data_IF_725470634776
#
_entry.id   IF_725470634776
#
_cell.length_a   1.000
_cell.length_b   1.000
_cell.length_c   1.000
_cell.angle_alpha   90.00
_cell.angle_beta   90.00
_cell.angle_gamma   90.00
#
_symmetry.space_group_name_H-M   'P 1'
#
loop_
_entity.id
_entity.type
_entity.pdbx_description
1 polymer ?
#
# COMPACT_ATOMS: atom_id res chain seq x y z
N UNK A 1 -16.51 -10.71 16.36
CA UNK A 1 -15.71 -9.56 16.54
C UNK A 1 -15.03 -9.28 14.73
N UNK A 2 -15.93 -7.95 14.15
CA UNK A 2 -15.56 -8.16 12.75
C UNK A 2 -14.40 -7.11 12.60
N UNK A 3 -13.49 -8.22 11.70
CA UNK A 3 -12.23 -8.06 10.94
C UNK A 3 -11.91 -6.65 10.77
N UNK A 4 -13.03 -6.50 9.80
CA UNK A 4 -13.48 -5.09 8.78
C UNK A 4 -12.91 -3.91 9.64
N UNK A 5 -13.69 -3.67 10.65
CA UNK A 5 -13.66 -2.62 12.00
C UNK A 5 -11.82 -2.20 12.64
N UNK A 6 -11.18 -3.55 12.32
CA UNK A 6 -9.90 -3.20 13.40
C UNK A 6 -9.08 -3.43 12.14
N UNK A 7 -9.46 -3.44 10.40
CA UNK A 7 -8.30 -3.30 9.37
C UNK A 7 -8.28 -1.70 8.81
N UNK A 8 -7.50 -1.68 8.20
CA UNK A 8 -6.73 -0.08 8.02
C UNK A 8 -6.27 -0.52 6.32
N UNK A 9 -6.24 0.69 5.69
CA UNK A 9 -5.64 -0.09 4.38
C UNK A 9 -5.00 1.54 3.92
N UNK A 10 -2.96 1.19 3.92
CA UNK A 10 -2.34 2.15 3.51
C UNK A 10 -2.37 2.15 2.66
N UNK A 11 -2.65 2.75 1.68
CA UNK A 11 -2.09 2.53 -0.22
C UNK A 11 -1.16 3.88 -0.45
N UNK A 12 -0.39 3.20 -1.29
CA UNK A 12 1.10 3.88 -1.69
C UNK A 12 1.39 4.20 -2.74
N UNK A 13 1.75 5.26 -3.27
CA UNK A 13 1.42 5.27 -4.85
C UNK A 13 0.14 5.51 -5.74
N UNK A 14 0.47 5.96 -6.85
CA UNK A 14 -0.60 5.87 -8.14
C UNK A 14 -1.48 4.33 -7.86
N UNK A 15 -0.96 3.10 -7.94
CA UNK A 15 -1.35 2.05 -7.83
C UNK A 15 -2.34 2.15 -6.15
N UNK A 16 -1.28 2.13 -5.49
CA UNK A 16 -1.74 1.64 -3.97
C UNK A 16 -3.19 2.63 -3.13
N UNK A 17 -2.92 3.81 -3.86
CA UNK A 17 -3.95 4.48 -3.62
C UNK A 17 -5.51 4.54 -4.47
N UNK A 18 -5.11 3.68 -5.62
CA UNK A 18 -6.62 3.12 -6.55
C UNK A 18 -7.40 2.00 -5.46
N UNK A 19 -6.16 1.48 -5.57
CA UNK A 19 -6.81 0.18 -4.56
C UNK A 19 -7.49 0.37 -3.34
N UNK A 20 -6.80 1.10 -2.04
CA UNK A 20 -7.32 1.92 -1.34
C UNK A 20 -8.77 2.90 -1.60
N UNK A 21 -8.76 3.67 -2.86
CA UNK A 21 -9.85 4.21 -2.67
C UNK A 21 -11.10 3.39 -3.10
N UNK A 22 -10.92 1.93 -3.63
CA UNK A 22 -11.98 1.22 -3.55
C UNK A 22 -12.34 0.59 -2.74
N UNK A 23 -10.94 -0.30 -2.14
CA UNK A 23 -12.16 -0.40 -0.40
C UNK A 23 -12.54 0.45 0.87
N UNK A 24 -12.28 2.11 0.17
CA UNK A 24 -12.57 2.78 1.08
C UNK A 24 -14.35 3.09 0.69
N UNK A 25 -14.35 3.54 -0.24
CA UNK A 25 -15.79 3.87 -1.38
C UNK A 25 -16.73 2.85 -1.56
N UNK A 26 -16.19 1.78 -1.97
CA UNK A 26 -17.13 0.58 -2.31
C UNK A 26 -17.25 -0.35 -1.39
N UNK A 27 -16.73 -0.07 -0.05
CA UNK A 27 -16.92 -1.07 1.27
C UNK A 27 -16.63 -0.76 2.50
N UNK A 28 -16.38 0.62 2.41
CA UNK A 28 -16.59 1.52 3.84
C UNK A 28 -15.31 1.29 4.31
N UNK A 29 -14.37 0.66 4.10
CA UNK A 29 -12.98 0.48 5.30
C UNK A 29 -11.87 1.88 5.27
N UNK A 30 -11.47 1.89 6.64
CA UNK A 30 -10.61 2.76 6.99
C UNK A 30 -9.51 2.82 6.19
N UNK A 31 -9.05 3.81 5.51
CA UNK A 31 -7.94 4.07 4.91
C UNK A 31 -7.50 5.03 4.63
N UNK A 32 -6.09 5.50 3.97
CA UNK A 32 -5.43 6.96 3.65
C UNK A 32 -4.54 6.42 2.06
N UNK A 33 -4.63 7.35 0.93
CA UNK A 33 -3.50 6.99 0.29
C UNK A 33 -2.75 8.41 0.52
N UNK A 34 -1.59 8.02 -0.11
CA UNK A 34 -0.39 8.24 -0.62
C UNK A 34 0.59 8.34 -1.11
N UNK A 35 1.20 9.65 -1.77
CA UNK A 35 1.63 10.29 -2.70
C UNK A 35 2.29 11.25 -2.92
N UNK A 36 3.45 11.06 -3.71
CA UNK A 36 4.81 12.50 -3.69
C UNK A 36 4.13 13.18 -5.21
N UNK A 37 2.67 12.50 -5.67
CA UNK A 37 1.77 13.51 -6.88
C UNK A 37 1.06 13.91 -6.64
N UNK A 38 0.96 14.94 -6.21
CA UNK A 38 -0.39 16.21 -6.05
C UNK A 38 -1.60 15.86 -7.17
N UNK A 39 -1.16 15.64 -7.94
CA UNK A 39 -2.29 15.48 -9.38
C UNK A 39 -3.15 13.92 -9.11
N UNK A 40 -2.27 12.80 -8.81
CA UNK A 40 -2.51 11.62 -8.94
C UNK A 40 -3.55 11.38 -7.41
N UNK A 41 -3.08 12.03 -6.47
CA UNK A 41 -4.34 12.42 -5.79
C UNK A 41 -5.43 12.87 -5.05
N UNK A 42 -5.43 14.09 -6.15
CA UNK A 42 -6.57 14.52 -6.65
C UNK A 42 -7.48 13.92 -7.61
N UNK A 43 -7.06 12.88 -8.31
CA UNK A 43 -7.77 12.05 -8.82
C UNK A 43 -8.57 11.28 -8.33
N UNK A 44 -7.88 11.13 -6.96
CA UNK A 44 -8.85 9.91 -6.20
C UNK A 44 -10.34 9.89 -5.29
N UNK A 45 -10.19 12.14 -5.57
CA UNK A 45 -11.48 12.23 -4.84
C UNK A 45 -11.06 12.39 -3.26
N UNK A 46 -12.68 12.54 -2.41
CA UNK A 46 -13.04 12.52 -1.65
C UNK A 46 -12.64 12.04 -0.29
N UNK A 47 -11.23 11.01 -1.07
CA UNK A 47 -10.72 9.87 0.27
C UNK A 47 -9.98 11.05 1.47
N UNK A 48 -9.33 10.00 2.41
CA UNK A 48 -8.60 10.70 3.39
C UNK A 48 -6.90 10.59 2.23
N UNK A 49 -6.45 11.51 2.48
CA UNK A 49 -4.82 11.71 1.41
C UNK A 49 -4.10 12.34 2.18
N UNK A 50 -2.41 11.95 2.06
CA UNK A 50 -1.42 12.56 2.53
C UNK A 50 -0.80 12.93 1.29
N UNK A 51 -0.12 14.23 1.11
CA UNK A 51 0.74 14.42 0.29
C UNK A 51 2.27 14.61 0.97
N UNK A 52 3.07 13.51 0.20
CA UNK A 52 4.81 13.75 0.49
C UNK A 52 5.14 14.86 0.19
N UNK A 53 5.57 15.83 0.88
CA UNK A 53 6.15 17.10 0.44
C UNK A 53 7.89 16.92 0.34
N UNK A 54 8.32 17.89 -1.01
CA UNK A 54 9.41 17.47 -0.82
C UNK A 54 9.73 17.63 -2.63
N UNK A 55 9.27 16.40 -3.38
CA UNK A 55 9.00 16.58 -4.39
C UNK A 55 7.67 15.68 -5.01
N UNK A 56 7.86 16.62 -6.80
CA UNK A 56 6.90 16.81 -6.85
C UNK A 56 6.63 14.97 -8.05
N UNK A 57 6.64 14.09 -7.87
CA UNK A 57 6.83 12.81 -8.40
C UNK A 57 8.28 12.17 -8.63
N UNK A 58 8.65 11.06 -8.71
CA UNK A 58 9.86 10.26 -8.60
C UNK A 58 10.39 10.14 -10.03
N UNK A 59 9.62 9.87 -11.11
CA UNK A 59 10.28 9.64 -12.26
C UNK A 59 10.95 7.84 -12.18
N UNK A 60 9.87 7.30 -11.40
CA UNK A 60 11.05 5.51 -10.82
C UNK A 60 11.67 5.22 -10.66
N UNK A 61 12.06 6.37 -9.50
CA UNK A 61 13.47 6.12 -9.07
C UNK A 61 13.24 6.28 -7.45
N UNK A 62 13.32 4.53 -6.73
CA UNK A 62 12.67 4.76 -5.51
C UNK A 62 13.69 5.45 -4.77
N UNK A 63 14.70 5.36 -4.95
CA UNK A 63 15.80 6.14 -3.60
C UNK A 63 15.37 7.82 -3.25
N UNK A 64 14.95 8.41 -4.07
CA UNK A 64 14.16 9.59 -4.33
C UNK A 64 12.80 9.31 -3.00
N UNK A 65 11.77 8.65 -3.19
CA UNK A 65 11.01 8.63 -2.45
C UNK A 65 11.05 7.82 -0.87
N UNK A 66 12.35 7.52 -0.84
CA UNK A 66 12.79 7.07 0.68
C UNK A 66 13.45 7.98 1.30
N UNK A 67 14.11 9.26 0.71
CA UNK A 67 14.28 10.67 1.05
C UNK A 67 13.57 11.45 1.42
N UNK A 68 12.57 11.57 0.14
CA UNK A 68 11.64 12.22 0.40
C UNK A 68 10.40 11.79 1.83
N UNK A 69 9.97 10.70 1.90
CA UNK A 69 9.78 9.95 3.39
C UNK A 69 10.17 10.48 4.45
N UNK A 70 11.83 10.36 4.70
CA UNK A 70 12.56 10.87 6.29
C UNK A 70 12.30 12.08 6.21
N UNK A 71 11.79 13.46 5.34
CA UNK A 71 11.61 14.88 5.32
C UNK A 71 10.07 14.89 5.90
N UNK A 72 8.85 14.08 5.32
CA UNK A 72 8.07 13.43 6.14
C UNK A 72 7.71 13.17 7.52
N UNK A 73 8.05 13.69 8.26
CA UNK A 73 8.00 13.82 9.77
C UNK A 73 6.42 13.57 10.23
N UNK A 74 5.67 14.15 9.86
CA UNK A 74 3.99 14.22 10.24
C UNK A 74 3.63 12.96 10.17
N UNK A 75 4.31 12.26 9.19
CA UNK A 75 3.07 11.31 8.18
C UNK A 75 3.92 10.03 9.02
N UNK A 76 5.26 10.17 9.01
CA UNK A 76 6.06 8.83 10.14
C UNK A 76 5.29 8.72 11.21
N UNK A 77 5.13 10.33 12.18
CA UNK A 77 4.38 9.98 13.33
C UNK A 77 2.74 9.52 13.25
N UNK A 78 2.25 9.96 12.39
CA UNK A 78 0.72 9.51 11.88
C UNK A 78 0.75 7.85 11.93
N UNK A 79 1.64 7.67 10.95
CA UNK A 79 1.99 5.90 10.66
C UNK A 79 2.16 5.07 12.11
N UNK A 80 2.90 5.61 12.89
CA UNK A 80 3.53 5.22 14.08
C UNK A 80 2.44 5.45 15.79
N UNK A 81 1.10 5.84 15.41
CA UNK A 81 0.25 6.35 16.06
C UNK A 81 -0.92 5.24 15.31
N UNK A 82 -0.68 4.86 14.30
CA UNK A 82 -1.87 3.71 13.88
C UNK A 82 -2.86 3.06 15.14
N UNK A 83 -4.27 2.81 15.50
CA UNK A 83 -4.37 1.91 16.22
C UNK A 83 -4.94 0.53 15.54
N UNK A 84 -5.19 0.69 14.18
CA UNK A 84 -5.55 -0.69 14.34
C UNK A 84 -5.11 -1.88 14.14
N UNK A 85 -5.48 -2.99 14.30
CA UNK A 85 -4.78 -3.87 14.22
C UNK A 85 -4.29 -4.96 13.38
N UNK A 86 -5.02 -4.64 12.10
CA UNK A 86 -4.71 -5.26 10.84
C UNK A 86 -4.19 -4.18 9.79
N UNK A 87 -3.12 -4.03 9.61
CA UNK A 87 -2.88 -2.85 8.56
C UNK A 87 -2.21 -3.96 7.10
N UNK A 88 -3.20 -3.12 6.09
CA UNK A 88 -3.31 -3.40 4.75
C UNK A 88 -2.00 -2.63 4.22
N UNK A 89 -0.99 -2.67 3.58
CA UNK A 89 0.52 -2.00 2.65
C UNK A 89 0.03 -2.55 1.79
N UNK A 90 -0.39 -1.30 0.62
CA UNK A 90 -1.06 -1.36 -0.67
C UNK A 90 -0.04 -0.86 -1.60
N UNK A 91 0.79 -1.22 -2.65
CA UNK A 91 1.44 -0.57 -3.72
C UNK A 91 1.56 -1.19 -4.55
N UNK A 92 1.97 -0.44 -6.06
CA UNK A 92 2.83 -1.07 -6.73
C UNK A 92 4.33 -1.44 -6.87
N UNK A 93 4.50 -2.45 -7.02
CA UNK A 93 5.71 -2.92 -7.12
C UNK A 93 6.42 -2.34 -8.12
N UNK A 94 6.26 -2.15 -9.40
CA UNK A 94 7.25 -1.18 -10.31
C UNK A 94 7.17 0.19 -9.77
N UNK A 95 6.09 1.06 -9.41
CA UNK A 95 6.46 2.22 -8.79
C UNK A 95 7.20 2.82 -7.67
N UNK A 96 7.89 3.64 -7.97
CA UNK A 96 8.72 4.83 -7.43
C UNK A 96 8.36 4.45 -6.11
N UNK A 97 7.46 5.60 -5.76
CA UNK A 97 6.69 5.82 -4.11
C UNK A 97 6.18 4.94 -3.77
N UNK A 98 5.62 4.09 -4.16
CA UNK A 98 4.24 2.76 -3.24
C UNK A 98 6.08 1.71 -2.91
N UNK A 99 6.92 1.25 -4.14
CA UNK A 99 7.72 0.40 -3.93
C UNK A 99 8.77 1.28 -2.87
N UNK A 100 9.47 2.13 -2.82
CA UNK A 100 10.23 2.90 -2.13
C UNK A 100 9.73 3.22 -0.69
N UNK A 101 8.62 3.36 -0.49
CA UNK A 101 8.29 3.30 1.46
C UNK A 101 8.00 2.62 1.77
N UNK A 102 6.77 1.62 0.81
CA UNK A 102 6.28 0.45 1.35
C UNK A 102 6.67 -0.07 2.51
N UNK A 103 8.22 -0.87 2.24
CA UNK A 103 9.21 -1.75 2.90
C UNK A 103 9.53 -1.07 4.08
N UNK A 104 9.92 0.04 4.18
CA UNK A 104 10.31 1.23 4.97
C UNK A 104 8.85 1.18 6.69
N UNK A 105 7.76 1.76 5.63
CA UNK A 105 6.40 1.98 6.43
C UNK A 105 6.15 0.13 6.85
N UNK A 106 6.02 -0.64 6.49
CA UNK A 106 6.19 -2.22 5.95
C UNK A 106 6.77 -2.71 7.88
N UNK A 107 8.17 -2.44 7.89
CA UNK A 107 8.99 -2.30 8.59
C UNK A 107 8.30 -1.55 10.05
N UNK A 108 8.24 -0.54 9.92
CA UNK A 108 7.93 0.49 11.02
C UNK A 108 6.78 0.14 11.87
N UNK A 109 6.11 -0.43 11.08
CA UNK A 109 4.48 -0.50 11.35
C UNK A 109 4.85 -2.64 12.06
N UNK A 110 5.48 -3.33 11.67
CA UNK A 110 5.61 -4.70 12.40
C UNK A 110 6.18 -4.33 13.37
N UNK A 111 7.56 -3.87 13.72
CA UNK A 111 8.53 -3.78 14.74
C UNK A 111 8.15 -2.97 15.59
N UNK A 112 6.65 -2.77 15.68
CA UNK A 112 6.05 -1.53 16.98
C UNK A 112 5.91 -2.55 18.07
N UNK A 113 6.79 -3.23 18.90
CA UNK A 113 6.25 -4.52 19.74
C UNK A 113 4.41 -3.82 20.87
N UNK A 114 4.49 -2.54 21.20
CA UNK A 114 3.64 -2.06 22.24
C UNK A 114 1.88 -2.28 21.37
N UNK A 115 2.49 -2.38 20.07
CA UNK A 115 0.85 -2.12 19.28
C UNK A 115 0.05 -3.82 19.18
N UNK A 116 1.44 -4.46 18.55
CA UNK A 116 0.88 -6.05 18.05
C UNK A 116 0.25 -6.00 16.83
N UNK A 117 0.37 -5.56 15.87
CA UNK A 117 -0.18 -5.21 14.58
C UNK A 117 -0.37 -6.28 13.86
N UNK A 118 -0.38 -6.46 12.71
CA UNK A 118 -0.41 -7.92 11.72
C UNK A 118 -0.43 -7.02 10.69
N UNK A 119 0.51 -6.58 9.88
CA UNK A 119 1.01 -6.20 8.77
C UNK A 119 1.43 -6.98 7.40
N UNK A 120 0.21 -6.30 6.90
CA UNK A 120 0.39 -7.32 5.53
C UNK A 120 0.11 -6.68 4.50
N UNK A 121 1.52 -6.53 3.49
CA UNK A 121 1.65 -6.22 2.01
C UNK A 121 0.82 -7.09 1.04
N UNK A 122 0.51 -5.75 0.34
CA UNK A 122 -0.17 -5.99 -0.97
C UNK A 122 0.95 -5.69 -2.12
N UNK A 123 1.52 -6.36 -2.82
CA UNK A 123 2.48 -5.79 -3.71
C UNK A 123 1.59 -6.50 -4.95
N UNK A 124 1.18 -5.19 -6.49
CA UNK A 124 1.00 -5.71 -7.54
C UNK A 124 2.55 -5.59 -8.19
N UNK A 125 2.35 -6.53 -8.90
CA UNK A 125 3.83 -6.80 -10.01
C UNK A 125 3.14 -6.28 -11.10
N UNK A 126 3.96 -5.63 -11.91
CA UNK A 126 4.12 -5.29 -12.94
C UNK A 126 3.79 -6.23 -14.14
N UNK A 127 3.29 -5.73 -15.28
CA UNK A 127 3.06 -6.48 -16.53
C UNK A 127 4.07 -6.86 -17.14
N UNK A 128 4.44 -8.18 -17.88
CA UNK A 128 5.96 -7.92 -18.47
C UNK A 128 6.23 -7.79 -19.94
N UNK A 129 5.37 -6.57 -19.85
CA UNK A 129 5.86 -5.22 -21.21
C UNK A 129 6.22 -4.37 -20.46
N UNK A 130 5.86 -3.81 -19.16
CA UNK A 130 6.20 -2.91 -18.63
C UNK A 130 8.04 -2.43 -18.49
N UNK A 131 8.54 -1.69 -18.44
CA UNK A 131 9.50 -1.44 -18.38
C UNK A 131 10.63 -1.62 -17.60
N UNK A 132 11.83 -2.10 -17.80
CA UNK A 132 12.28 -3.37 -16.97
C UNK A 132 12.90 -2.09 -15.27
N UNK A 133 13.13 -0.82 -15.30
CA UNK A 133 13.14 -0.52 -13.96
C UNK A 133 12.18 -0.73 -13.35
N UNK A 134 10.66 -1.20 -14.22
CA UNK A 134 9.50 -1.28 -13.07
C UNK A 134 9.92 -2.74 -12.31
N UNK A 135 10.44 -3.73 -13.25
CA UNK A 135 10.94 -5.16 -12.83
C UNK A 135 11.59 -4.93 -11.53
N UNK A 136 12.66 -4.18 -11.91
CA UNK A 136 13.66 -3.79 -11.04
C UNK A 136 13.34 -3.14 -9.77
N UNK A 137 12.35 -2.67 -9.58
CA UNK A 137 11.91 -2.13 -8.37
C UNK A 137 10.95 -2.71 -7.84
N UNK A 138 10.53 -3.77 -8.43
CA UNK A 138 9.50 -4.80 -7.80
C UNK A 138 10.18 -6.11 -6.89
N UNK A 139 11.24 -6.20 -7.63
CA UNK A 139 12.04 -7.31 -6.92
C UNK A 139 12.58 -6.95 -6.00
N UNK A 140 13.30 -5.84 -5.93
CA UNK A 140 13.68 -5.12 -4.79
C UNK A 140 12.94 -4.84 -3.54
N UNK A 141 11.85 -4.58 -3.87
CA UNK A 141 10.73 -4.79 -2.90
C UNK A 141 10.45 -5.56 -2.12
N UNK A 142 10.58 -6.81 -3.15
CA UNK A 142 10.07 -8.27 -2.72
C UNK A 142 11.41 -8.87 -1.85
N UNK A 143 12.58 -8.17 -2.25
CA UNK A 143 13.46 -9.14 -1.55
C UNK A 143 14.03 -7.94 0.33
N UNK A 144 13.60 -7.30 0.18
CA UNK A 144 13.24 -6.33 1.48
C UNK A 144 12.19 -6.97 2.46
N UNK A 145 11.05 -7.04 1.73
CA UNK A 145 10.15 -7.82 2.24
C UNK A 145 10.31 -8.68 3.38
N UNK A 146 10.87 -9.86 2.34
CA UNK A 146 11.25 -11.27 2.80
C UNK A 146 12.47 -10.84 4.04
N UNK A 147 13.15 -9.90 4.41
CA UNK A 147 14.14 -9.82 5.59
C UNK A 147 13.19 -9.33 6.75
N UNK A 148 11.93 -9.11 6.87
CA UNK A 148 11.25 -8.45 7.65
C UNK A 148 10.38 -9.55 8.23
N UNK A 149 10.85 -9.89 9.46
CA UNK A 149 10.16 -10.99 10.27
C UNK A 149 8.76 -10.46 11.09
N UNK A 150 8.00 -11.25 11.26
CA UNK A 150 6.46 -11.26 11.95
C UNK A 150 5.42 -10.40 10.96
N UNK A 151 5.67 -10.64 9.78
CA UNK A 151 4.57 -10.23 9.08
C UNK A 151 3.08 -10.89 8.48
N UNK A 152 2.18 -10.44 8.75
CA UNK A 152 1.02 -11.30 8.26
C UNK A 152 1.14 -11.79 6.69
N UNK A 153 -0.07 -12.11 6.26
CA UNK A 153 -0.44 -12.71 4.92
C UNK A 153 0.28 -11.41 3.76
N UNK A 154 1.54 -12.10 2.81
CA UNK A 154 2.08 -11.38 1.92
C UNK A 154 1.00 -11.26 0.73
N UNK A 155 0.08 -10.95 -0.06
CA UNK A 155 -0.93 -11.04 -1.67
C UNK A 155 0.25 -10.20 -2.57
N UNK A 156 -0.21 -10.89 -3.42
CA UNK A 156 0.98 -10.94 -4.70
C UNK A 156 -0.49 -10.36 -5.62
N UNK A 157 -0.34 -9.12 -6.59
CA UNK A 157 -1.30 -9.32 -7.38
C UNK A 157 -0.70 -9.11 -8.66
N UNK A 158 -0.83 -9.79 -9.88
CA UNK A 158 -0.40 -9.61 -10.85
C UNK A 158 -0.57 -8.80 -12.33
N UNK A 159 -0.36 -7.81 -13.11
CA UNK A 159 -1.04 -6.91 -13.64
C UNK A 159 -1.06 -8.05 -15.31
N UNK A 160 -0.78 -8.57 -15.12
CA UNK A 160 -0.85 -9.70 -16.42
C UNK A 160 -2.39 -10.66 -16.51
N UNK A 161 -2.95 -10.48 -15.18
CA UNK A 161 -4.22 -11.01 -15.65
C UNK A 161 -5.01 -10.79 -16.39
N UNK A 162 -5.27 -9.34 -16.67
CA UNK A 162 -6.00 -8.56 -17.34
C UNK A 162 -5.24 -7.37 -18.21
N UNK A 163 -5.70 -6.75 -18.86
CA UNK A 163 -5.14 -5.45 -19.22
C UNK A 163 -6.03 -4.63 -18.93
N UNK A 164 -7.39 -4.20 -18.55
CA UNK A 164 -8.16 -3.58 -17.42
C UNK A 164 -7.63 -3.64 -15.88
N UNK A 165 -6.95 -2.62 -15.39
CA UNK A 165 -6.28 -2.61 -14.34
C UNK A 165 -7.74 -2.58 -13.00
N UNK A 166 -8.66 -1.52 -13.31
CA UNK A 166 -9.53 -1.20 -12.84
C UNK A 166 -10.31 -2.68 -12.18
N UNK A 167 -10.79 -3.53 -13.51
CA UNK A 167 -11.02 -4.93 -13.06
C UNK A 167 -10.34 -5.87 -12.02
N UNK A 168 -8.76 -5.64 -12.31
CA UNK A 168 -7.80 -6.27 -11.39
C UNK A 168 -8.12 -5.64 -9.74
N UNK A 169 -8.37 -4.29 -9.75
CA UNK A 169 -8.32 -3.73 -8.39
C UNK A 169 -9.55 -4.20 -7.76
N UNK A 170 -10.75 -4.06 -8.66
CA UNK A 170 -11.97 -4.28 -8.40
C UNK A 170 -12.32 -5.48 -7.47
N UNK A 171 -11.45 -6.75 -8.40
CA UNK A 171 -11.62 -8.29 -8.08
C UNK A 171 -10.80 -8.64 -6.84
N UNK A 172 -9.70 -7.69 -6.77
CA UNK A 172 -9.01 -7.86 -5.24
C UNK A 172 -9.77 -6.76 -3.81
N UNK A 173 -10.46 -5.93 -4.33
CA UNK A 173 -11.29 -5.30 -3.10
C UNK A 173 -12.23 -6.46 -2.78
N UNK A 174 -13.05 -7.07 -3.54
CA UNK A 174 -14.05 -8.30 -3.77
C UNK A 174 -13.26 -9.26 -2.70
N UNK A 175 -12.60 -9.79 -3.35
CA UNK A 175 -11.53 -10.66 -2.22
C UNK A 175 -11.39 -10.37 -0.94
N UNK A 176 -10.67 -9.32 -0.67
CA UNK A 176 -10.55 -8.78 0.54
C UNK A 176 -11.53 -8.49 1.59
N UNK A 177 -12.82 -8.03 1.02
CA UNK A 177 -13.52 -7.42 1.75
C UNK A 177 -14.57 -9.05 1.85
N UNK A 178 -14.59 -10.26 1.10
CA UNK A 178 -15.31 -11.65 1.28
C UNK A 178 -14.23 -12.04 2.44
N UNK A 179 -13.17 -11.95 2.22
CA UNK A 179 -12.53 -12.87 3.61
C UNK A 179 -12.31 -12.03 4.77
N UNK A 180 -12.38 -10.40 4.75
CA UNK A 180 -12.50 -10.37 6.10
C UNK A 180 -13.87 -10.04 6.66
N UNK A 181 -14.85 -10.02 5.79
CA UNK A 181 -16.30 -9.82 6.21
C UNK A 181 -16.68 -11.29 6.99
N UNK A 182 -15.63 -12.41 6.45
CA UNK A 182 -16.48 -13.96 6.91
C UNK A 182 -16.65 -14.48 8.57
N UNK A 183 -17.99 -14.34 8.82
CA UNK A 183 -17.87 -14.61 10.78
C UNK A 183 -17.13 -16.29 10.34
N UNK A 184 -16.89 -16.94 9.50
CA UNK A 184 -16.09 -18.12 10.12
C UNK A 184 -14.17 -17.90 10.47
N UNK A 185 -14.31 -17.14 11.05
CA UNK A 185 -12.37 -16.21 10.69
C UNK A 185 -12.71 -15.58 12.00
N UNK A 186 -13.73 -15.36 12.69
CA UNK A 186 -14.00 -14.34 13.88
C UNK A 186 -14.37 -15.33 15.11
#
# INVERSE_FOLDING_TARGET
MNLKDKSLFLGLGCCGGKQAKKLIEDYGYKGIAVNGSEQDLKALGNINKYHLSGFDGFGGHREKSIDCLSENEDFLDYVEHINEKIIFVLFGGGGSTGSGCATILTEMLSQNLDKKRIVCPVITLPSADEAIIKHSNAYQAVQELQEIDGLGATFFINNDIDKDYEYINSTFAKFIDTFLSNDAYT
#
